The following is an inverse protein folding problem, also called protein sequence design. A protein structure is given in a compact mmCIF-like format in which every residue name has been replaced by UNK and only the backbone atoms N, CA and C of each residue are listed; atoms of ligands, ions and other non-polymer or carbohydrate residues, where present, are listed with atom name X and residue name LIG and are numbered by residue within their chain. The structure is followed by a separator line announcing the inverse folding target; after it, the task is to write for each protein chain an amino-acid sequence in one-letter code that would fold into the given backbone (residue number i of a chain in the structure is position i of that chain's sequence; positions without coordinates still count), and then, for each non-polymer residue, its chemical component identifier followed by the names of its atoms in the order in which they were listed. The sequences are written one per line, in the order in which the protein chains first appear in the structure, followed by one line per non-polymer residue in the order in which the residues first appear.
data_IF_246578172035
#
_entry.id   IF_246578172035
#
_cell.length_a   1.000
_cell.length_b   1.000
_cell.length_c   1.000
_cell.angle_alpha   90.00
_cell.angle_beta   90.00
_cell.angle_gamma   90.00
#
_symmetry.space_group_name_H-M   'P 1'
#
loop_
_entity.id
_entity.type
_entity.pdbx_description
1 polymer ?
#
# COMPACT_ATOMS: atom_id res chain seq x y z
N UNK A 1 2.77 -5.59 -11.11
CA UNK A 1 1.61 -4.98 -11.47
C UNK A 1 1.70 -3.89 -11.89
N UNK A 2 1.34 -3.36 -13.24
CA UNK A 2 0.77 -1.90 -13.76
C UNK A 2 -0.65 -1.70 -12.47
N UNK A 3 -0.05 -0.10 -12.23
CA UNK A 3 -1.25 -0.02 -11.32
C UNK A 3 -2.45 0.25 -12.23
N UNK A 4 -3.67 0.32 -11.74
CA UNK A 4 -4.63 0.34 -12.53
C UNK A 4 -5.07 -1.22 -13.84
N UNK A 5 -4.56 -1.65 -13.87
CA UNK A 5 -5.14 -3.13 -14.18
C UNK A 5 -6.08 -3.73 -13.16
N UNK A 6 -7.59 -3.63 -13.37
CA UNK A 6 -7.93 -4.66 -12.47
C UNK A 6 -7.78 -5.87 -12.68
N UNK A 7 -7.33 -6.43 -10.93
CA UNK A 7 -6.81 -7.77 -10.69
C UNK A 7 -8.05 -8.80 -11.71
N UNK A 8 -8.08 -9.59 -12.81
CA UNK A 8 -8.43 -10.44 -13.48
C UNK A 8 -8.51 -11.55 -12.53
N UNK A 9 -9.28 -11.60 -11.25
CA UNK A 9 -9.36 -13.04 -10.49
C UNK A 9 -10.06 -14.01 -11.42
N UNK A 10 -10.43 -13.90 -12.48
CA UNK A 10 -11.30 -14.92 -13.21
C UNK A 10 -9.89 -15.76 -14.14
N UNK A 11 -9.14 -15.13 -14.48
CA UNK A 11 -8.04 -15.33 -15.32
C UNK A 11 -6.92 -15.93 -14.01
N UNK A 12 -6.78 -16.22 -13.01
CA UNK A 12 -6.32 -16.47 -11.99
C UNK A 12 -4.99 -15.52 -11.54
N UNK A 13 -5.30 -14.12 -11.62
CA UNK A 13 -4.36 -13.53 -11.57
C UNK A 13 -4.50 -13.42 -9.92
N UNK A 14 -3.40 -13.68 -9.07
CA UNK A 14 -3.75 -13.35 -7.67
C UNK A 14 -2.52 -11.95 -7.74
N UNK A 15 -2.85 -10.93 -6.36
CA UNK A 15 -1.95 -10.48 -5.55
C UNK A 15 -0.90 -10.91 -4.93
N UNK A 16 0.45 -9.98 -5.39
CA UNK A 16 1.68 -10.25 -4.00
C UNK A 16 1.43 -9.76 -3.18
N UNK A 17 0.75 -8.79 -3.24
CA UNK A 17 0.74 -8.18 -1.20
C UNK A 17 -1.02 -8.24 -1.58
N UNK A 18 -2.02 -9.07 -1.22
CA UNK A 18 -3.38 -8.47 -1.28
C UNK A 18 -4.05 -7.72 0.05
N UNK A 19 -4.69 -6.64 -0.77
CA UNK A 19 -5.26 -5.51 0.28
C UNK A 19 -6.21 -6.28 1.64
N UNK A 20 -6.94 -7.43 1.10
CA UNK A 20 -7.94 -8.27 1.38
C UNK A 20 -7.57 -8.96 2.94
N UNK A 21 -6.40 -8.49 3.40
CA UNK A 21 -5.58 -8.82 4.62
C UNK A 21 -5.77 -8.48 5.60
N UNK A 22 -6.55 -8.09 6.34
CA UNK A 22 -6.53 -7.82 7.93
C UNK A 22 -5.81 -7.09 8.45
N UNK A 23 -5.46 -5.98 8.44
CA UNK A 23 -4.38 -5.38 8.54
C UNK A 23 -3.45 -4.69 7.90
N UNK A 24 -3.76 -5.00 6.34
CA UNK A 24 -3.38 -4.77 5.36
C UNK A 24 -2.62 -3.11 5.56
N UNK A 25 -1.19 -2.37 5.17
CA UNK A 25 -0.94 -1.26 5.41
C UNK A 25 -0.32 -0.96 3.56
N UNK A 26 -1.41 -0.16 3.57
CA UNK A 26 -1.36 0.84 1.66
C UNK A 26 -1.14 2.02 1.67
N UNK A 27 -0.36 2.49 0.86
CA UNK A 27 -0.28 3.75 0.35
C UNK A 27 -1.96 4.65 -0.35
N UNK A 28 -2.53 5.46 0.24
CA UNK A 28 -3.54 6.60 -0.71
C UNK A 28 -3.43 6.77 -2.21
N UNK A 29 -3.92 7.45 -2.64
CA UNK A 29 -3.94 7.69 -4.07
C UNK A 29 -3.40 9.42 -3.72
N UNK A 30 -2.40 9.65 -5.16
CA UNK A 30 -2.21 10.48 -5.32
C UNK A 30 -2.80 11.43 -5.79
N UNK A 31 -3.30 12.35 -5.15
CA UNK A 31 -4.64 13.53 -5.51
C UNK A 31 -4.45 14.11 -6.85
N UNK A 32 -3.17 13.93 -7.80
CA UNK A 32 -2.99 15.22 -8.95
C UNK A 32 -2.45 13.97 -9.87
N UNK A 33 -2.84 12.44 -9.42
CA UNK A 33 -2.25 11.71 -11.03
C UNK A 33 -3.24 10.10 -9.89
N UNK A 34 -4.27 10.03 -10.72
CA UNK A 34 -4.91 8.97 -10.45
C UNK A 34 -4.03 7.59 -10.49
N UNK A 35 -3.43 7.44 -11.46
CA UNK A 35 -2.43 6.32 -11.62
C UNK A 35 -1.26 6.26 -10.74
N UNK A 36 -1.14 6.74 -9.81
CA UNK A 36 -0.41 6.93 -8.85
C UNK A 36 -0.40 6.97 -7.27
N UNK A 37 0.36 6.19 -6.37
CA UNK A 37 0.24 6.27 -4.86
C UNK A 37 0.85 7.71 -4.00
N UNK A 38 0.47 8.46 -2.77
CA UNK A 38 0.81 9.02 -2.47
C UNK A 38 2.04 8.24 -1.00
N UNK A 39 3.10 9.32 -1.33
CA UNK A 39 4.29 8.96 -0.41
C UNK A 39 3.98 9.04 0.77
N UNK A 40 3.35 10.00 1.20
CA UNK A 40 3.33 10.86 2.49
C UNK A 40 2.03 10.49 3.63
N UNK A 41 1.16 9.66 2.62
CA UNK A 41 -0.03 9.36 3.21
C UNK A 41 -0.47 7.73 3.12
N UNK A 42 -0.88 7.41 4.26
CA UNK A 42 -1.27 5.59 4.28
C UNK A 42 -2.29 5.17 5.03
N UNK A 43 -2.92 4.04 4.79
CA UNK A 43 -3.76 3.73 6.18
C UNK A 43 -3.56 2.31 6.33
N UNK A 44 -4.18 2.34 7.22
CA UNK A 44 -4.28 0.34 7.68
C UNK A 44 -5.85 -0.32 7.46
N UNK A 45 -5.83 -1.37 6.52
CA UNK A 45 -7.13 -1.79 5.82
C UNK A 45 -7.90 -2.84 7.17
N UNK A 46 -8.62 -2.08 7.54
CA UNK A 46 -9.43 -3.60 8.28
C UNK A 46 -10.66 -3.85 8.00
N UNK A 47 -10.36 -5.29 7.79
CA UNK A 47 -11.18 -6.11 6.56
C UNK A 47 -12.40 -6.43 7.17
N UNK A 48 -13.72 -6.05 6.31
CA UNK A 48 -14.89 -6.20 6.67
C UNK A 48 -15.40 -7.05 5.58
N UNK A 49 -15.67 -8.72 5.75
CA UNK A 49 -16.14 -9.70 4.89
C UNK A 49 -17.64 -8.92 4.34
N UNK A 50 -18.59 -8.22 4.70
CA UNK A 50 -19.37 -7.06 4.06
C UNK A 50 -19.43 -6.67 2.88
N UNK A 51 -17.45 -6.12 2.92
CA UNK A 51 -16.84 -5.30 1.83
C UNK A 51 -16.22 -6.51 0.96
N UNK A 52 -16.75 -8.04 0.64
CA UNK A 52 -15.76 -8.45 -0.12
C UNK A 52 -16.75 -9.42 -1.58
N UNK A 53 -16.29 -9.94 -2.44
CA UNK A 53 -17.00 -10.53 -3.28
C UNK A 53 -16.16 -11.75 -3.32
N UNK A 54 -16.16 -12.44 -4.39
CA UNK A 54 -15.91 -14.05 -4.47
C UNK A 54 -13.92 -13.83 -4.03
N UNK A 55 -13.98 -15.11 -3.41
CA UNK A 55 -12.74 -16.19 -2.79
C UNK A 55 -12.69 -14.78 -1.41
N UNK A 56 -13.35 -14.11 -1.04
CA UNK A 56 -13.02 -13.22 0.15
C UNK A 56 -12.31 -11.79 -0.63
N UNK A 57 -12.17 -11.53 -1.76
CA UNK A 57 -11.13 -10.28 -2.23
C UNK A 57 -12.31 -9.21 -1.74
N UNK A 58 -11.52 -8.23 -1.53
CA UNK A 58 -11.54 -6.50 -1.73
C UNK A 58 -12.20 -6.52 -3.12
N UNK A 59 -13.07 -5.44 -2.89
CA UNK A 59 -13.54 -4.47 -4.30
C UNK A 59 -12.74 -3.80 -4.67
N UNK A 60 -11.66 -3.31 -3.72
CA UNK A 60 -10.87 -2.49 -3.67
C UNK A 60 -9.16 -3.09 -3.78
N UNK A 61 -9.14 -4.08 -4.37
CA UNK A 61 -8.04 -5.27 -4.64
C UNK A 61 -7.39 -4.24 -6.10
N UNK A 62 -6.17 -4.43 -5.82
CA UNK A 62 -5.70 -4.06 -7.15
C UNK A 62 -5.37 -2.21 -7.41
N UNK A 63 -6.18 -1.41 -6.78
CA UNK A 63 -6.66 -0.28 -6.36
C UNK A 63 -5.91 0.58 -5.60
N UNK A 64 -4.85 -0.20 -4.45
CA UNK A 64 -4.30 0.53 -3.86
C UNK A 64 -2.67 -0.25 -3.47
N UNK A 65 -1.82 0.56 -3.63
CA UNK A 65 -0.29 0.29 -3.15
C UNK A 65 0.13 -0.39 -1.96
N UNK A 66 -0.36 -1.56 -1.86
CA UNK A 66 0.12 -2.66 -0.25
C UNK A 66 1.68 -2.74 -0.57
N UNK A 67 1.71 -2.19 1.23
CA UNK A 67 3.24 -2.30 0.94
C UNK A 67 3.91 -3.14 2.49
N UNK A 68 3.05 -3.56 3.14
CA UNK A 68 3.06 -4.26 4.49
C UNK A 68 1.69 -4.92 5.20
N UNK A 69 2.17 -5.54 6.16
CA UNK A 69 1.16 -5.95 6.81
C UNK A 69 1.41 -5.62 8.37
N UNK A 70 0.12 -5.43 9.06
CA UNK A 70 0.24 -5.60 10.75
C UNK A 70 0.55 -6.75 11.17
N UNK A 71 1.10 -6.98 12.05
CA UNK A 71 1.75 -8.42 12.56
C UNK A 71 1.75 -8.99 13.83
N UNK A 72 1.64 -7.40 15.03
CA UNK A 72 1.07 -7.27 15.73
C UNK A 72 0.50 -6.04 16.77
N UNK A 73 -0.46 -6.42 17.37
CA UNK A 73 -1.49 -5.07 17.87
C UNK A 73 -2.49 -4.54 17.53
N UNK A 74 -3.32 -5.95 16.77
CA UNK A 74 -4.60 -5.73 15.57
C UNK A 74 -5.70 -4.93 16.62
N UNK A 75 -5.45 -5.19 18.02
CA UNK A 75 -6.61 -5.29 18.74
C UNK A 75 -6.33 -3.71 18.87
N UNK A 76 -5.52 -3.09 19.28
CA UNK A 76 -5.05 -1.37 19.39
C UNK A 76 -5.96 -0.99 17.73
N UNK A 77 -5.20 -1.81 16.65
CA UNK A 77 -5.92 -0.99 15.53
C UNK A 77 -7.75 -0.80 15.59
N UNK A 78 -8.08 -1.60 15.89
CA UNK A 78 -10.16 -2.21 16.12
C UNK A 78 -10.36 -1.09 16.93
N UNK A 79 -9.67 -0.52 18.17
CA UNK A 79 -9.86 0.28 18.97
C UNK A 79 -9.26 2.10 18.45
N UNK A 80 -8.77 1.81 17.28
CA UNK A 80 -8.24 3.62 16.91
C UNK A 80 -9.91 4.26 16.43
N UNK A 81 -9.59 5.52 16.62
CA UNK A 81 -10.58 6.51 16.56
C UNK A 81 -10.62 7.94 16.14
N UNK A 82 -11.01 8.55 15.43
CA UNK A 82 -11.21 9.94 14.79
C UNK A 82 -10.61 10.55 15.69
N UNK A 83 -9.43 10.82 15.42
CA UNK A 83 -8.61 11.96 16.46
C UNK A 83 -7.22 11.50 16.87
N UNK A 84 -7.17 10.43 17.17
CA UNK A 84 -6.21 9.30 17.42
C UNK A 84 -4.87 9.74 16.52
N UNK A 85 -3.79 9.91 17.33
CA UNK A 85 -2.67 10.25 16.43
C UNK A 85 -1.10 9.47 16.51
N UNK A 86 -0.52 9.24 15.47
CA UNK A 86 0.42 8.32 15.67
C UNK A 86 2.22 9.15 16.35
N UNK A 87 2.03 9.09 17.64
CA UNK A 87 3.10 9.35 18.29
C UNK A 87 4.59 9.41 18.07
N UNK A 88 4.50 7.97 17.27
CA UNK A 88 6.67 7.96 16.98
C UNK A 88 5.97 6.85 16.08
N UNK A 89 7.27 6.68 14.75
CA UNK A 89 7.47 5.17 14.46
C UNK A 89 8.69 5.10 14.22
N UNK A 90 8.89 3.72 14.63
CA UNK A 90 10.39 3.13 15.18
C UNK A 90 10.41 2.12 13.52
N UNK A 91 11.92 1.89 12.97
CA UNK A 91 11.81 0.97 12.13
C UNK A 91 12.88 0.02 13.37
N UNK A 92 12.36 -1.14 13.71
CA UNK A 92 13.19 -2.30 14.51
C UNK A 92 14.03 -3.21 13.50
N UNK A 93 13.77 -3.21 11.97
CA UNK A 93 14.74 -4.36 10.82
C UNK A 93 14.55 -4.10 9.90
N UNK A 94 15.26 -3.92 9.19
CA UNK A 94 15.51 -4.02 7.55
C UNK A 94 16.03 -3.22 7.19
N UNK A 95 16.76 -2.33 7.81
CA UNK A 95 17.12 -1.27 7.31
C UNK A 95 18.11 -0.96 6.51
N UNK A 96 19.41 -1.89 6.53
CA UNK A 96 19.66 -2.16 5.27
C UNK A 96 19.50 -2.77 3.80
N UNK A 97 18.09 -3.11 4.00
CA UNK A 97 18.02 -3.31 2.48
C UNK A 97 17.52 -1.89 1.91
N UNK A 98 17.49 -0.88 2.55
CA UNK A 98 16.90 -0.13 2.37
C UNK A 98 18.06 1.02 1.15
N UNK A 99 17.09 0.56 -0.30
CA UNK A 99 18.07 1.34 -1.28
C UNK A 99 17.85 2.84 -1.60
N UNK A 100 19.04 3.47 -1.10
CA UNK A 100 18.56 5.31 -1.62
C UNK A 100 19.08 5.29 -3.19
N UNK A 101 17.98 5.99 -3.73
CA UNK A 101 18.37 6.01 -5.22
C UNK A 101 19.34 7.53 -5.48
N UNK A 102 20.77 6.84 -5.92
CA UNK A 102 21.96 8.16 -6.20
C UNK A 102 20.99 9.51 -7.10
N UNK A 103 20.91 10.61 -6.71
CA UNK A 103 20.76 11.59 -7.31
C UNK A 103 20.56 11.41 -9.20
N UNK A 104 19.44 11.54 -9.68
CA UNK A 104 19.33 12.10 -10.83
C UNK A 104 20.82 12.11 -11.66
N UNK A 105 21.07 11.21 -12.58
CA UNK A 105 22.18 11.85 -13.55
C UNK A 105 21.54 12.71 -14.45
N UNK A 106 22.36 13.67 -14.33
CA UNK A 106 21.97 15.13 -15.37
C UNK A 106 21.92 14.02 -16.84
N UNK A 107 20.83 14.66 -17.33
CA UNK A 107 20.98 13.79 -18.75
C UNK A 107 22.13 14.32 -19.95
N UNK A 108 23.13 13.77 -21.03
CA UNK A 108 24.42 14.17 -21.15
C UNK A 108 23.84 14.93 -21.73
N UNK A 109 24.55 16.27 -21.61
CA UNK A 109 24.58 17.48 -22.25
C UNK A 109 24.00 17.13 -24.20
N UNK A 110 23.28 17.44 -24.33
CA UNK A 110 23.16 17.68 -26.17
C UNK A 110 24.25 18.54 -26.64
N UNK A 111 25.38 17.31 -27.38
CA UNK A 111 26.28 18.22 -28.00
C UNK A 111 25.90 18.86 -28.97
N UNK A 112 26.67 20.20 -29.05
CA UNK A 112 26.47 21.38 -30.21
C UNK A 112 26.59 20.71 -31.70
#
# INVERSE_FOLDING_TARGET
PQYRLPLDVQSGELPVLPLSIDGAVAMTHFSGNDGAVDADQFFIYKFDKSQAGLAALSFDEGTFGVFGYVTDGMDVIYGLQKGDVVKSVKLISGGDRLVVPSAPQEPPASGA
#
